data_IF_069413932966
#
_entry.id   IF_069413932966
#
_cell.length_a   1.000
_cell.length_b   1.000
_cell.length_c   1.000
_cell.angle_alpha   90.00
_cell.angle_beta   90.00
_cell.angle_gamma   90.00
#
_symmetry.space_group_name_H-M   'P 1'
#
loop_
_entity.id
_entity.type
_entity.pdbx_description
1 polymer ?
#
# COMPACT_ATOMS: atom_id res chain seq x y z
N UNK A 1 -27.51 20.19 -3.36
CA UNK A 1 -26.20 19.58 -3.93
C UNK A 1 -26.06 19.89 -5.60
N UNK A 2 -25.57 20.60 -5.90
CA UNK A 2 -25.58 21.32 -7.26
C UNK A 2 -24.07 20.57 -8.00
N UNK A 3 -24.37 20.00 -9.11
CA UNK A 3 -23.22 19.72 -9.88
C UNK A 3 -22.60 20.60 -10.36
N UNK A 4 -21.04 20.67 -10.36
CA UNK A 4 -20.15 21.70 -10.61
C UNK A 4 -20.08 21.85 -11.91
N UNK A 5 -20.91 21.46 -12.84
CA UNK A 5 -21.33 21.86 -14.14
C UNK A 5 -22.48 23.06 -14.67
N UNK A 6 -23.19 23.55 -13.39
CA UNK A 6 -24.30 24.85 -13.08
C UNK A 6 -23.17 25.80 -13.22
N UNK A 7 -22.06 25.98 -13.15
CA UNK A 7 -21.59 27.46 -12.83
C UNK A 7 -20.56 27.64 -14.47
N UNK A 8 -20.82 26.97 -15.23
CA UNK A 8 -19.84 27.45 -16.38
C UNK A 8 -20.78 27.88 -17.92
N UNK A 9 -20.79 29.48 -18.05
CA UNK A 9 -20.99 30.33 -18.79
C UNK A 9 -20.30 29.88 -20.03
N UNK A 10 -19.89 28.83 -20.15
CA UNK A 10 -19.43 28.76 -21.67
C UNK A 10 -19.80 28.32 -22.29
N UNK A 11 -20.11 29.68 -23.38
CA UNK A 11 -21.28 29.07 -24.68
C UNK A 11 -20.66 27.97 -25.58
N UNK A 12 -21.42 26.80 -25.00
CA UNK A 12 -21.01 25.44 -26.13
C UNK A 12 -21.22 25.63 -27.26
N UNK A 13 -20.30 25.07 -28.48
CA UNK A 13 -20.35 25.24 -29.86
C UNK A 13 -21.25 24.50 -30.37
N UNK A 14 -22.05 24.87 -31.22
CA UNK A 14 -23.59 24.25 -31.57
C UNK A 14 -22.86 22.40 -31.81
N UNK A 15 -23.74 21.58 -31.66
CA UNK A 15 -23.68 20.56 -31.51
C UNK A 15 -23.57 19.88 -32.98
N UNK A 16 -22.50 19.54 -33.29
CA UNK A 16 -22.04 18.94 -34.73
C UNK A 16 -22.65 17.32 -34.78
N UNK A 17 -23.49 16.69 -35.31
CA UNK A 17 -23.57 15.48 -35.52
C UNK A 17 -22.67 14.86 -36.47
N UNK A 18 -22.04 13.85 -35.15
CA UNK A 18 -20.47 13.03 -36.06
C UNK A 18 -19.23 13.57 -36.01
N UNK A 19 -19.22 14.34 -34.84
CA UNK A 19 -18.02 14.89 -34.21
C UNK A 19 -18.36 13.83 -33.08
N UNK A 20 -17.23 13.10 -32.68
CA UNK A 20 -16.94 13.06 -31.23
C UNK A 20 -15.91 13.20 -31.19
N UNK A 21 -16.50 13.79 -29.41
CA UNK A 21 -15.60 14.68 -28.72
C UNK A 21 -15.75 14.01 -26.77
N UNK A 22 -14.67 14.02 -26.64
CA UNK A 22 -14.26 13.63 -25.18
C UNK A 22 -15.03 14.57 -24.51
N UNK A 23 -16.04 14.48 -23.84
CA UNK A 23 -16.81 15.52 -22.73
C UNK A 23 -16.56 15.54 -21.65
N UNK A 24 -15.90 14.41 -20.95
CA UNK A 24 -15.40 14.09 -19.47
C UNK A 24 -14.19 13.47 -19.64
N UNK A 25 -13.26 13.40 -18.74
CA UNK A 25 -12.51 11.89 -18.07
C UNK A 25 -12.09 11.75 -16.61
N UNK A 26 -12.41 10.40 -16.27
CA UNK A 26 -12.74 10.25 -15.36
C UNK A 26 -11.33 9.04 -14.97
N UNK A 27 -10.38 9.81 -13.97
CA UNK A 27 -9.06 8.70 -13.40
C UNK A 27 -9.53 8.09 -12.79
N UNK A 28 -10.58 6.50 -13.25
CA UNK A 28 -11.20 5.91 -12.35
C UNK A 28 -10.06 4.86 -12.23
N UNK A 29 -9.92 4.75 -10.64
CA UNK A 29 -8.55 3.74 -10.16
C UNK A 29 -9.85 2.64 -9.54
N UNK A 30 -9.37 1.95 -9.34
CA UNK A 30 -9.57 -0.01 -9.24
C UNK A 30 -10.40 0.30 -7.94
N UNK A 31 -9.83 1.26 -7.19
CA UNK A 31 -10.34 1.82 -5.69
C UNK A 31 -12.00 2.24 -5.64
N UNK A 32 -12.26 2.79 -6.57
CA UNK A 32 -13.15 3.79 -7.09
C UNK A 32 -14.82 2.78 -7.57
N UNK A 33 -14.32 1.34 -7.56
CA UNK A 33 -15.35 0.20 -8.10
C UNK A 33 -15.12 -0.67 -6.73
N UNK A 34 -15.90 -0.54 -5.83
CA UNK A 34 -16.49 -0.92 -4.51
C UNK A 34 -16.72 -2.77 -5.54
N UNK A 35 -15.85 -3.47 -5.69
CA UNK A 35 -15.89 -5.08 -5.75
C UNK A 35 -15.22 -5.37 -4.67
N UNK A 36 -15.87 -5.46 -3.83
CA UNK A 36 -14.89 -6.37 -2.23
C UNK A 36 -14.84 -8.12 -3.11
N UNK A 37 -13.62 -8.08 -2.44
CA UNK A 37 -13.19 -9.84 -2.74
C UNK A 37 -14.44 -10.80 -2.14
N UNK A 38 -14.75 -11.70 -2.58
CA UNK A 38 -15.44 -13.02 -1.89
C UNK A 38 -14.46 -13.97 -1.17
N UNK A 39 -13.41 -13.36 -1.00
CA UNK A 39 -12.12 -14.43 -0.34
C UNK A 39 -12.29 -13.86 0.97
N UNK A 40 -12.24 -14.95 1.89
CA UNK A 40 -12.21 -14.95 3.11
C UNK A 40 -11.11 -15.44 3.75
N UNK A 41 -10.27 -16.20 3.11
CA UNK A 41 -8.63 -16.67 3.57
C UNK A 41 -7.66 -16.61 2.55
N UNK A 42 -6.49 -16.04 2.91
CA UNK A 42 -5.63 -15.96 1.95
C UNK A 42 -3.91 -16.73 2.49
N UNK A 43 -3.25 -17.09 0.99
CA UNK A 43 -1.94 -17.42 1.51
C UNK A 43 -0.92 -16.97 0.51
N UNK A 44 -0.35 -17.04 0.32
CA UNK A 44 1.06 -16.55 -0.47
C UNK A 44 1.24 -15.50 -0.39
N UNK A 45 1.10 -14.46 0.50
CA UNK A 45 0.84 -13.22 1.24
C UNK A 45 2.67 -12.89 0.26
N UNK A 46 2.67 -11.68 -0.41
CA UNK A 46 3.90 -11.00 -1.21
C UNK A 46 3.88 -9.82 -0.55
N UNK A 47 4.65 -9.08 -0.35
CA UNK A 47 4.79 -7.62 -0.25
C UNK A 47 5.98 -6.94 -1.29
N UNK A 48 5.56 -5.55 -1.42
CA UNK A 48 6.61 -4.46 -2.43
C UNK A 48 6.39 -3.56 -1.57
N UNK A 49 8.20 -3.13 -0.82
CA UNK A 49 8.25 -1.79 -0.29
C UNK A 49 9.06 -1.08 -0.96
N UNK A 50 8.68 0.11 -1.46
CA UNK A 50 9.29 1.36 -2.00
C UNK A 50 10.09 2.24 -0.95
N UNK A 51 11.50 2.84 -1.28
CA UNK A 51 12.18 3.58 -0.64
C UNK A 51 12.13 5.06 -1.76
N UNK A 52 11.73 6.48 -1.56
CA UNK A 52 11.89 6.80 -2.32
C UNK A 52 13.09 7.26 -2.86
N UNK A 53 13.09 7.56 -4.51
CA UNK A 53 14.35 8.11 -5.29
C UNK A 53 14.47 9.40 -5.18
N UNK A 54 14.50 9.55 -3.86
CA UNK A 54 15.49 11.21 -3.78
C UNK A 54 17.21 11.29 -2.96
N UNK A 55 17.44 12.29 -3.28
CA UNK A 55 19.04 12.52 -2.53
C UNK A 55 18.49 12.37 -0.86
N UNK A 56 19.17 11.75 0.19
CA UNK A 56 19.20 11.11 1.25
C UNK A 56 17.73 10.46 2.00
N UNK A 57 16.94 10.04 0.78
CA UNK A 57 16.36 8.85 1.27
C UNK A 57 15.93 7.41 1.77
N UNK A 58 17.52 7.48 2.07
CA UNK A 58 17.95 5.54 2.48
C UNK A 58 18.06 5.70 4.13
N UNK A 59 18.04 4.49 4.66
CA UNK A 59 18.36 4.54 6.17
C UNK A 59 19.44 3.43 6.38
N UNK A 60 20.46 3.36 7.18
CA UNK A 60 21.40 2.35 7.63
C UNK A 60 20.62 1.63 8.20
N UNK A 61 19.46 1.58 9.16
CA UNK A 61 19.03 0.65 9.98
C UNK A 61 18.33 -0.41 9.40
N UNK A 62 18.05 -1.07 10.02
CA UNK A 62 17.56 -2.72 9.79
C UNK A 62 15.68 -2.12 9.77
N UNK A 63 14.98 -2.35 8.29
CA UNK A 63 13.62 -2.06 8.83
C UNK A 63 13.11 -3.42 8.65
N UNK A 64 11.65 -3.24 9.14
CA UNK A 64 10.71 -4.15 9.87
C UNK A 64 9.67 -4.35 9.75
N UNK A 65 8.55 -4.95 9.47
CA UNK A 65 7.32 -4.12 9.25
C UNK A 65 6.55 -5.94 10.12
N UNK A 66 5.07 -5.41 10.86
CA UNK A 66 4.30 -6.55 10.85
C UNK A 66 3.05 -6.39 10.36
N UNK A 67 2.43 -7.55 9.75
CA UNK A 67 1.21 -7.92 8.94
C UNK A 67 -0.05 -8.50 9.88
N UNK A 68 -1.46 -7.84 10.33
CA UNK A 68 -2.08 -8.64 10.99
C UNK A 68 -2.66 -7.68 11.99
N UNK A 69 -3.63 -7.86 13.04
CA UNK A 69 -4.34 -7.92 13.62
C UNK A 69 -2.91 -6.80 14.94
N UNK A 70 -3.46 -5.34 15.03
CA UNK A 70 -2.75 -4.70 16.25
C UNK A 70 -2.72 -5.15 17.60
N UNK A 71 -4.26 -6.09 17.88
CA UNK A 71 -4.28 -6.31 19.23
C UNK A 71 -3.61 -8.17 19.07
N UNK A 72 -3.10 -8.68 18.03
CA UNK A 72 -2.40 -9.57 18.23
C UNK A 72 -0.88 -9.78 19.40
N UNK A 73 -1.16 -10.82 20.21
CA UNK A 73 -0.17 -11.00 21.36
C UNK A 73 1.63 -11.19 20.70
N UNK A 74 1.51 -11.87 19.51
CA UNK A 74 2.38 -12.52 18.63
C UNK A 74 2.63 -12.30 17.16
N UNK A 75 2.99 -10.56 17.19
CA UNK A 75 2.77 -10.10 15.58
C UNK A 75 3.75 -10.76 15.03
N UNK A 76 3.29 -11.54 13.40
CA UNK A 76 4.72 -11.85 12.63
C UNK A 76 5.73 -11.11 12.70
N UNK A 77 6.87 -10.65 12.66
CA UNK A 77 7.56 -10.02 12.04
C UNK A 77 8.40 -10.37 11.11
N UNK A 78 8.62 -9.34 9.45
CA UNK A 78 8.77 -10.09 8.20
C UNK A 78 9.61 -8.26 8.26
N UNK A 79 11.20 -8.81 7.79
CA UNK A 79 12.60 -8.26 8.02
C UNK A 79 12.08 -7.74 6.26
N UNK A 80 12.84 -6.78 6.31
CA UNK A 80 12.40 -5.41 4.84
C UNK A 80 14.21 -6.14 4.48
N UNK A 81 14.58 -5.19 5.46
CA UNK A 81 16.08 -5.58 4.68
C UNK A 81 17.00 -4.44 5.89
N UNK A 82 18.01 -4.23 5.55
CA UNK A 82 19.52 -3.21 6.15
C UNK A 82 19.69 -2.90 5.82
N UNK A 83 19.89 -1.11 5.54
CA UNK A 83 20.91 -0.63 5.08
C UNK A 83 20.21 0.27 3.64
N UNK A 84 18.97 0.35 3.59
CA UNK A 84 18.03 0.76 2.65
C UNK A 84 18.84 1.46 1.58
N UNK A 85 18.32 1.81 0.49
CA UNK A 85 19.23 2.84 -0.19
C UNK A 85 18.23 3.97 -1.35
N UNK A 86 17.80 4.62 -1.35
CA UNK A 86 17.44 5.30 -2.45
C UNK A 86 16.73 4.97 -3.57
N UNK A 87 15.65 4.45 -3.61
CA UNK A 87 14.83 4.08 -4.91
C UNK A 87 14.82 2.54 -4.92
N UNK A 88 15.04 2.14 -3.51
CA UNK A 88 15.15 0.68 -3.79
C UNK A 88 14.01 -0.02 -3.65
N UNK A 89 13.64 -1.11 -4.24
CA UNK A 89 12.23 -1.71 -3.91
C UNK A 89 12.38 -3.15 -3.55
N UNK A 90 12.12 -3.44 -2.00
CA UNK A 90 12.02 -4.71 -1.85
C UNK A 90 10.84 -5.68 -1.98
N UNK A 91 11.14 -6.64 -2.24
CA UNK A 91 10.27 -7.48 -2.42
C UNK A 91 10.54 -9.04 -1.44
N UNK A 92 9.28 -9.76 -0.95
CA UNK A 92 9.88 -11.05 -0.16
C UNK A 92 7.70 -11.51 0.05
N UNK A 93 8.00 -12.61 0.87
CA UNK A 93 6.80 -13.36 1.40
C UNK A 93 6.80 -13.12 2.61
N UNK A 94 5.69 -13.07 3.08
CA UNK A 94 5.29 -12.54 4.62
C UNK A 94 4.70 -14.34 5.10
N UNK A 95 5.21 -14.43 6.20
CA UNK A 95 5.02 -15.53 6.36
C UNK A 95 5.74 -17.43 5.76
N UNK A 96 5.10 -18.05 6.25
CA UNK A 96 5.18 -19.09 5.41
C UNK A 96 4.35 -19.47 3.93
N UNK A 97 4.61 -20.10 3.38
CA UNK A 97 4.18 -20.05 1.88
C UNK A 97 2.68 -21.49 2.07
N UNK A 98 2.98 -21.54 3.27
CA UNK A 98 1.75 -22.72 3.31
C UNK A 98 0.48 -22.37 4.22
N UNK A 99 1.00 -21.24 4.71
CA UNK A 99 0.09 -20.57 5.67
C UNK A 99 -1.21 -19.85 5.53
N UNK A 100 -2.32 -19.97 5.66
CA UNK A 100 -3.58 -20.05 5.50
C UNK A 100 -4.07 -18.67 6.53
N UNK A 101 -4.12 -17.79 6.24
CA UNK A 101 -4.45 -16.72 6.76
C UNK A 101 -6.37 -15.84 6.64
N UNK A 102 -6.52 -15.65 7.85
CA UNK A 102 -7.92 -15.00 7.87
C UNK A 102 -7.75 -13.53 7.06
N UNK A 103 -8.59 -12.91 5.60
CA UNK A 103 -8.92 -11.88 5.29
C UNK A 103 -9.26 -10.98 6.07
N UNK A 104 -9.93 -11.27 7.42
CA UNK A 104 -10.26 -10.11 8.06
C UNK A 104 -9.30 -10.03 9.68
N UNK A 105 -8.10 -10.38 9.36
CA UNK A 105 -7.00 -10.41 10.73
C UNK A 105 -6.04 -9.82 9.53
N UNK A 106 -6.21 -9.29 8.78
CA UNK A 106 -5.25 -8.57 7.50
C UNK A 106 -6.02 -7.23 8.06
N UNK A 107 -5.40 -6.53 9.26
CA UNK A 107 -6.16 -5.23 9.36
C UNK A 107 -5.10 -4.05 9.47
N UNK A 108 -3.81 -4.31 9.84
CA UNK A 108 -2.29 -3.05 9.75
C UNK A 108 -1.05 -3.87 9.63
N UNK A 109 -0.62 -2.79 9.35
CA UNK A 109 0.91 -2.95 8.79
C UNK A 109 1.65 -2.00 9.68
N UNK A 110 2.55 -2.08 10.22
CA UNK A 110 3.16 -1.74 11.55
C UNK A 110 4.84 -1.68 10.58
N UNK A 111 5.38 -0.56 10.63
CA UNK A 111 6.58 -0.64 9.72
C UNK A 111 7.64 0.18 11.27
N UNK A 112 8.27 -0.54 11.55
CA UNK A 112 9.53 -0.56 12.78
C UNK A 112 10.75 -0.47 12.18
N UNK A 113 12.24 0.39 12.85
CA UNK A 113 13.16 0.52 12.51
C UNK A 113 14.16 -0.24 14.15
N UNK A 114 15.21 -0.69 13.58
CA UNK A 114 16.57 -0.52 14.67
C UNK A 114 17.40 0.12 14.58
N UNK A 115 17.04 1.52 15.49
CA UNK A 115 18.38 1.84 15.64
C UNK A 115 19.34 1.52 16.48
N UNK A 116 20.60 1.75 15.42
CA UNK A 116 21.63 1.16 15.55
C UNK A 116 23.09 2.14 15.86
N UNK A 117 22.75 3.28 15.61
CA UNK A 117 24.14 4.38 15.71
C UNK A 117 23.84 5.61 16.11
N UNK A 118 24.30 5.58 17.85
CA UNK A 118 24.74 6.72 18.85
C UNK A 118 24.99 8.09 17.80
N UNK A 119 24.46 8.79 16.88
CA UNK A 119 24.55 9.79 16.39
C UNK A 119 23.02 10.57 16.53
N UNK A 120 23.43 11.65 16.75
CA UNK A 120 22.20 12.97 17.05
C UNK A 120 21.53 13.58 15.94
N UNK A 121 21.91 13.21 14.59
CA UNK A 121 21.30 13.16 13.39
C UNK A 121 20.72 11.84 13.08
N UNK A 122 19.16 11.65 13.44
CA UNK A 122 18.18 10.56 13.35
C UNK A 122 18.27 10.93 11.66
N UNK A 123 18.46 9.39 11.23
CA UNK A 123 18.76 8.61 10.32
C UNK A 123 17.02 8.77 9.37
N UNK A 124 16.63 9.62 9.24
CA UNK A 124 15.43 10.59 8.24
C UNK A 124 15.64 9.49 7.32
N UNK A 125 14.69 8.93 6.65
CA UNK A 125 14.42 7.87 5.17
C UNK A 125 13.06 7.95 5.03
N UNK A 126 13.02 8.11 3.71
CA UNK A 126 12.01 8.45 2.75
C UNK A 126 10.94 7.69 2.05
N UNK A 127 10.05 7.13 3.00
CA UNK A 127 9.08 5.54 2.77
C UNK A 127 7.82 6.20 1.53
N UNK A 128 8.06 5.47 0.41
CA UNK A 128 7.52 5.69 -0.73
C UNK A 128 6.14 5.11 -0.74
N UNK A 129 6.51 3.87 -0.52
CA UNK A 129 5.04 2.65 -0.51
C UNK A 129 5.27 1.35 -0.25
N UNK A 130 4.25 0.86 0.37
CA UNK A 130 3.83 -0.75 0.62
C UNK A 130 2.94 -0.99 0.22
N UNK A 131 2.80 -2.10 -0.84
CA UNK A 131 1.70 -2.76 -1.28
C UNK A 131 1.81 -4.57 -1.01
N UNK A 132 0.47 -5.56 -1.33
CA UNK A 132 0.84 -6.57 -0.83
C UNK A 132 -0.13 -6.89 -1.97
N UNK A 133 0.40 -8.36 -2.15
CA UNK A 133 -0.79 -9.17 -3.24
C UNK A 133 -0.69 -10.77 -2.48
N UNK A 134 -1.45 -11.11 -2.45
CA UNK A 134 -2.19 -12.56 -2.07
C UNK A 134 -2.63 -12.95 -3.14
N UNK A 135 -3.03 -14.73 -2.54
CA UNK A 135 -3.99 -16.00 -3.65
C UNK A 135 -4.70 -16.14 -2.18
N UNK A 136 -6.02 -16.04 -2.59
CA UNK A 136 -6.87 -16.48 -2.38
C UNK A 136 -7.16 -18.24 -2.12
N UNK A 137 -7.12 -18.64 -1.16
CA UNK A 137 -6.99 -20.09 -0.31
C UNK A 137 -8.07 -20.64 -1.03
N UNK A 138 -9.54 -20.23 -1.26
CA UNK A 138 -10.53 -21.24 -1.89
C UNK A 138 -10.73 -21.44 -3.51
N UNK A 139 -10.56 -20.30 -4.00
CA UNK A 139 -10.34 -20.19 -5.20
C UNK A 139 -8.65 -20.34 -6.19
N UNK A 140 -7.89 -19.66 -5.93
CA UNK A 140 -6.78 -19.12 -6.30
C UNK A 140 -6.83 -17.88 -6.71
N UNK A 141 -7.71 -17.37 -7.04
CA UNK A 141 -7.83 -16.10 -7.29
C UNK A 141 -6.44 -15.10 -7.24
N UNK A 142 -5.93 -13.70 -7.61
CA UNK A 142 -5.09 -13.28 -6.97
C UNK A 142 -5.37 -12.26 -6.49
N UNK A 143 -5.12 -11.75 -5.54
CA UNK A 143 -5.66 -10.35 -4.94
C UNK A 143 -4.26 -9.58 -4.35
N UNK A 144 -4.80 -7.95 -4.83
CA UNK A 144 -4.19 -6.87 -4.35
C UNK A 144 -4.58 -5.80 -3.39
N UNK A 145 -3.55 -5.36 -2.38
CA UNK A 145 -4.43 -4.36 -1.59
C UNK A 145 -2.78 -3.22 -2.11
N UNK A 146 -3.39 -1.97 -2.61
CA UNK A 146 -2.26 -1.41 -3.22
C UNK A 146 -3.02 0.53 -2.40
N UNK A 147 -3.55 0.12 -1.47
CA UNK A 147 -4.01 0.99 -0.28
C UNK A 147 -2.57 1.97 -0.24
N UNK A 148 -1.45 1.51 0.03
CA UNK A 148 -0.36 2.47 0.19
C UNK A 148 0.76 2.76 -0.98
N UNK A 149 0.24 2.59 -2.00
CA UNK A 149 0.97 2.66 -3.51
C UNK A 149 1.80 3.63 -3.73
N UNK A 150 1.14 5.09 -2.70
CA UNK A 150 1.94 6.40 -2.79
C UNK A 150 1.55 7.00 -1.20
N UNK A 151 2.87 6.71 -0.16
CA UNK A 151 2.48 7.66 0.57
C UNK A 151 3.40 8.77 1.30
N UNK A 152 4.83 8.55 0.24
CA UNK A 152 5.93 9.21 0.72
C UNK A 152 6.09 10.44 1.59
N UNK A 153 6.34 9.68 3.10
CA UNK A 153 6.70 10.18 3.95
C UNK A 153 8.33 10.07 4.33
N UNK A 154 8.81 10.81 5.27
CA UNK A 154 9.70 11.21 5.91
C UNK A 154 9.69 10.59 7.54
N UNK A 155 10.52 9.25 7.86
CA UNK A 155 10.45 8.52 9.03
C UNK A 155 11.46 8.64 9.79
N UNK A 156 11.33 8.79 11.07
CA UNK A 156 12.32 8.49 11.53
C UNK A 156 12.06 8.12 13.21
N UNK A 157 13.10 6.99 13.62
CA UNK A 157 12.53 6.72 15.07
C UNK A 157 12.13 7.68 16.10
N UNK A 158 11.47 7.47 16.90
CA UNK A 158 11.26 8.73 18.15
C UNK A 158 11.68 7.74 19.28
N UNK A 159 11.23 6.21 19.67
CA UNK A 159 11.10 5.79 20.86
C UNK A 159 11.25 4.22 20.23
N UNK A 160 10.75 3.29 21.10
CA UNK A 160 10.63 2.39 20.56
C UNK A 160 9.59 1.78 19.92
N UNK A 161 8.62 2.80 19.51
CA UNK A 161 7.23 2.51 18.65
C UNK A 161 7.03 2.09 16.99
N UNK A 162 6.48 1.85 16.36
CA UNK A 162 6.65 1.52 15.18
C UNK A 162 6.81 2.96 14.74
N UNK A 163 7.74 3.26 13.35
CA UNK A 163 7.68 4.54 12.95
C UNK A 163 6.34 5.06 12.06
N UNK A 164 5.74 4.65 11.18
CA UNK A 164 4.98 4.54 10.44
C UNK A 164 3.54 3.15 10.50
N UNK A 165 2.33 3.21 10.81
CA UNK A 165 1.35 2.60 10.91
C UNK A 165 0.20 2.60 9.41
N UNK A 166 -0.41 1.97 9.14
CA UNK A 166 -1.65 1.61 7.89
C UNK A 166 -2.70 1.09 8.34
N UNK A 167 -3.94 1.39 8.74
CA UNK A 167 -4.26 0.66 8.86
C UNK A 167 -5.62 0.52 7.75
N UNK A 168 -5.93 -1.09 7.30
CA UNK A 168 -6.71 -1.48 6.34
C UNK A 168 -7.52 -2.68 6.68
N UNK A 169 -8.89 -3.04 5.68
CA UNK A 169 -9.40 -4.20 5.98
C UNK A 169 -9.88 -5.20 4.74
N UNK A 170 -10.63 -5.84 5.02
CA UNK A 170 -11.04 -7.27 3.93
C UNK A 170 -11.80 -5.57 2.47
N UNK A 171 -11.86 -5.05 2.54
CA UNK A 171 -12.61 -4.63 1.55
C UNK A 171 -11.17 -3.41 0.70
N UNK A 172 -10.53 -3.59 1.61
CA UNK A 172 -9.33 -2.65 0.77
C UNK A 172 -8.48 -3.77 -0.47
N UNK A 173 -8.83 -5.17 -0.41
CA UNK A 173 -8.15 -5.48 -0.66
C UNK A 173 -9.10 -6.32 -2.20
N UNK A 174 -8.52 -6.25 -3.23
CA UNK A 174 -9.33 -6.23 -4.60
C UNK A 174 -8.46 -7.77 -5.45
N UNK A 175 -9.62 -7.85 -6.33
CA UNK A 175 -9.55 -9.56 -7.23
C UNK A 175 -8.66 -8.52 -8.32
N UNK A 176 -7.50 -9.48 -8.43
CA UNK A 176 -6.82 -9.25 -10.00
C UNK A 176 -6.82 -10.11 -10.81
N UNK A 177 -7.77 -9.88 -11.98
CA UNK A 177 -8.17 -10.35 -13.26
C UNK A 177 -7.24 -10.00 -14.10
N UNK A 178 -6.69 -10.98 -14.23
CA UNK A 178 -5.35 -10.77 -15.44
C UNK A 178 -6.58 -10.31 -17.07
N UNK A 179 -5.71 -9.75 -17.78
CA UNK A 179 -5.77 -9.66 -18.97
C UNK A 179 -5.48 -10.57 -19.99
#
# INVERSE_FOLDING_TARGET
MQHPAAEQTIAWPPYEPGVERVVATFDIRHRDWLFSTSCKEVKDINYELKVANVEGAGTYDKVWFTLGDKDDKEPKQTVVGYGLTAGDIKKGSVGSNEEIVPLSHLKQVAISEEHRWFRPFANTWTFESIIFTATCASSGQKLLMDKYDWIHANLYRVDDTPVWTGDFSAWDWLEVHGK
#
